data_IF_978769037751
#
_entry.id   IF_978769037751
#
_cell.length_a   1.000
_cell.length_b   1.000
_cell.length_c   1.000
_cell.angle_alpha   90.00
_cell.angle_beta   90.00
_cell.angle_gamma   90.00
#
_symmetry.space_group_name_H-M   'P 1'
#
loop_
_entity.id
_entity.type
_entity.pdbx_description
1 polymer ?
#
# COMPACT_ATOMS: atom_id res chain seq x y z
N UNK A 1 -16.09 87.32 -20.72
CA UNK A 1 -15.65 86.47 -21.85
C UNK A 1 -16.52 84.93 -21.96
N UNK A 2 -16.53 84.56 -23.44
CA UNK A 2 -17.68 83.31 -23.45
C UNK A 2 -16.41 82.47 -23.53
N UNK A 3 -16.02 82.10 -22.99
CA UNK A 3 -15.72 80.48 -23.10
C UNK A 3 -16.30 79.88 -24.28
N UNK A 4 -15.59 79.35 -25.10
CA UNK A 4 -16.82 78.02 -26.48
C UNK A 4 -17.32 76.61 -25.45
N UNK A 5 -18.38 76.37 -25.64
CA UNK A 5 -18.71 74.87 -25.38
C UNK A 5 -17.44 73.72 -26.10
N UNK A 6 -17.03 74.56 -27.04
CA UNK A 6 -16.08 73.26 -27.89
C UNK A 6 -14.58 73.51 -26.79
N UNK A 7 -14.39 74.57 -26.04
CA UNK A 7 -13.11 74.55 -25.09
C UNK A 7 -13.32 73.48 -23.98
N UNK A 8 -15.03 73.55 -23.73
CA UNK A 8 -15.43 72.62 -22.45
C UNK A 8 -15.65 71.01 -22.64
N UNK A 9 -15.51 71.09 -23.51
CA UNK A 9 -15.39 69.37 -24.19
C UNK A 9 -14.13 68.83 -24.09
N UNK A 10 -13.22 70.09 -24.32
CA UNK A 10 -12.14 69.50 -24.98
C UNK A 10 -11.31 69.23 -23.58
N UNK A 11 -12.18 70.28 -22.52
CA UNK A 11 -11.38 70.00 -21.19
C UNK A 11 -12.30 68.84 -20.19
N UNK A 12 -13.45 68.52 -20.87
CA UNK A 12 -14.53 67.56 -20.05
C UNK A 12 -13.49 66.17 -19.53
N UNK A 13 -12.45 65.26 -20.01
CA UNK A 13 -11.92 64.57 -19.79
C UNK A 13 -11.02 64.65 -18.44
N UNK A 14 -10.15 65.59 -18.86
CA UNK A 14 -9.42 66.29 -17.90
C UNK A 14 -10.13 66.59 -16.77
N UNK A 15 -11.22 67.21 -16.70
CA UNK A 15 -11.96 67.17 -15.26
C UNK A 15 -12.66 66.42 -14.72
N UNK A 16 -12.97 65.27 -15.49
CA UNK A 16 -13.31 63.79 -14.80
C UNK A 16 -12.13 63.13 -14.67
N UNK A 17 -10.87 63.27 -15.09
CA UNK A 17 -9.92 62.51 -13.98
C UNK A 17 -9.28 63.58 -13.13
N UNK A 18 -10.04 64.54 -12.80
CA UNK A 18 -9.48 65.46 -11.69
C UNK A 18 -8.08 66.19 -11.34
N UNK A 19 -7.46 66.27 -12.93
CA UNK A 19 -5.90 66.47 -12.97
C UNK A 19 -6.25 68.31 -13.04
N UNK A 20 -7.24 69.23 -13.57
CA UNK A 20 -7.46 70.02 -13.72
C UNK A 20 -7.01 70.84 -12.42
N UNK A 21 -6.78 72.16 -12.30
CA UNK A 21 -6.19 73.23 -11.57
C UNK A 21 -7.84 73.55 -11.15
N UNK A 22 -7.36 74.37 -9.82
CA UNK A 22 -8.78 74.74 -8.89
C UNK A 22 -9.59 75.72 -9.46
N UNK A 23 -9.15 76.76 -10.42
CA UNK A 23 -9.91 77.92 -11.30
C UNK A 23 -10.15 77.36 -11.92
N UNK A 24 -9.27 76.16 -13.16
CA UNK A 24 -10.06 75.96 -14.20
C UNK A 24 -11.40 75.04 -14.27
N UNK A 25 -11.53 74.42 -12.50
CA UNK A 25 -12.40 73.44 -11.93
C UNK A 25 -13.55 74.57 -11.63
N UNK A 26 -13.54 75.69 -10.87
CA UNK A 26 -15.00 76.28 -10.48
C UNK A 26 -15.11 76.82 -11.59
N UNK A 27 -14.28 77.56 -12.74
CA UNK A 27 -15.10 78.36 -14.10
C UNK A 27 -16.18 76.85 -14.81
N UNK A 28 -15.19 75.48 -15.33
CA UNK A 28 -16.07 74.96 -15.54
C UNK A 28 -17.44 74.40 -14.98
N UNK A 29 -17.72 73.99 -13.66
CA UNK A 29 -18.62 73.87 -12.65
C UNK A 29 -19.61 75.03 -13.23
N UNK A 30 -19.23 76.41 -13.46
CA UNK A 30 -20.10 77.52 -13.53
C UNK A 30 -20.83 76.96 -14.68
N UNK A 31 -19.95 76.83 -15.80
CA UNK A 31 -21.11 76.39 -17.30
C UNK A 31 -21.59 75.65 -17.22
N UNK A 32 -21.06 74.30 -17.00
CA UNK A 32 -21.62 72.65 -16.63
C UNK A 32 -23.40 73.18 -15.58
N UNK A 33 -23.36 74.29 -15.09
CA UNK A 33 -24.10 74.63 -14.07
C UNK A 33 -25.48 74.88 -15.18
N UNK A 34 -25.25 75.85 -16.36
CA UNK A 34 -26.01 76.83 -17.13
C UNK A 34 -25.90 76.45 -18.42
N UNK A 35 -24.87 75.24 -19.05
CA UNK A 35 -24.59 74.61 -19.80
C UNK A 35 -25.55 73.31 -20.46
N UNK A 36 -26.67 72.25 -20.86
CA UNK A 36 -27.50 71.56 -20.58
C UNK A 36 -26.49 70.45 -21.42
N UNK A 37 -25.92 71.01 -22.86
CA UNK A 37 -25.09 70.12 -23.86
C UNK A 37 -23.53 69.61 -23.24
N UNK A 38 -23.09 70.42 -22.41
CA UNK A 38 -21.76 69.95 -21.59
C UNK A 38 -22.04 69.28 -20.24
N UNK A 39 -23.60 68.87 -19.61
CA UNK A 39 -23.64 68.46 -18.33
C UNK A 39 -24.33 67.33 -18.86
N UNK A 40 -24.88 67.05 -20.13
CA UNK A 40 -25.00 65.58 -20.72
C UNK A 40 -23.94 64.95 -21.20
N UNK A 41 -22.81 65.82 -22.12
CA UNK A 41 -21.45 65.07 -22.45
C UNK A 41 -20.31 64.61 -20.95
N UNK A 42 -20.56 65.31 -19.35
CA UNK A 42 -20.09 65.31 -18.38
C UNK A 42 -20.82 63.41 -18.05
N UNK A 43 -22.40 63.54 -18.10
CA UNK A 43 -22.70 62.15 -17.26
C UNK A 43 -22.33 61.38 -18.13
N UNK A 44 -22.73 61.33 -19.37
CA UNK A 44 -21.96 60.47 -20.27
C UNK A 44 -20.87 59.77 -20.33
N UNK A 45 -19.78 60.46 -19.68
CA UNK A 45 -18.37 59.93 -20.15
C UNK A 45 -17.57 59.53 -18.63
N UNK A 46 -19.28 60.09 -17.48
CA UNK A 46 -18.89 59.21 -16.07
C UNK A 46 -19.74 57.33 -16.05
N UNK A 47 -20.86 57.50 -16.80
CA UNK A 47 -21.72 56.03 -17.27
C UNK A 47 -20.64 55.38 -17.85
N UNK A 48 -19.64 55.52 -19.01
CA UNK A 48 -19.09 54.58 -19.72
C UNK A 48 -18.37 54.53 -19.14
N UNK A 49 -17.16 55.03 -18.07
CA UNK A 49 -16.55 54.41 -17.23
C UNK A 49 -16.47 53.69 -16.20
N UNK A 50 -17.52 54.05 -15.77
CA UNK A 50 -19.03 52.69 -14.81
C UNK A 50 -18.75 51.52 -15.49
N UNK A 51 -19.31 51.62 -17.02
CA UNK A 51 -19.66 50.42 -17.25
C UNK A 51 -17.99 49.72 -17.59
N UNK A 52 -17.01 50.09 -18.14
CA UNK A 52 -15.60 49.52 -18.20
C UNK A 52 -14.88 49.15 -17.28
N UNK A 53 -15.56 49.75 -15.58
CA UNK A 53 -14.78 49.10 -14.38
C UNK A 53 -15.75 48.06 -14.38
N UNK A 54 -17.09 48.00 -14.53
CA UNK A 54 -18.14 47.04 -14.48
C UNK A 54 -17.57 45.64 -14.95
N UNK A 55 -17.13 46.13 -16.28
CA UNK A 55 -16.72 44.95 -17.07
C UNK A 55 -15.54 43.98 -16.85
N UNK A 56 -14.22 45.28 -16.85
CA UNK A 56 -13.44 44.25 -16.01
C UNK A 56 -13.56 43.56 -14.80
N UNK A 57 -13.92 44.04 -13.73
CA UNK A 57 -14.31 43.45 -12.33
C UNK A 57 -14.88 42.23 -12.74
N UNK A 58 -15.78 41.81 -13.69
CA UNK A 58 -16.82 40.79 -14.10
C UNK A 58 -16.29 39.69 -14.66
N UNK A 59 -15.26 40.34 -15.78
CA UNK A 59 -14.29 39.52 -16.83
C UNK A 59 -13.19 38.98 -15.46
N UNK A 60 -12.41 39.85 -14.96
CA UNK A 60 -11.44 39.15 -13.67
C UNK A 60 -12.20 38.00 -12.59
N UNK A 61 -13.65 38.31 -11.69
CA UNK A 61 -14.43 37.15 -11.36
C UNK A 61 -14.58 36.37 -11.83
N UNK A 62 -15.24 36.35 -13.12
CA UNK A 62 -15.30 35.26 -14.22
C UNK A 62 -14.01 33.95 -14.26
N UNK A 63 -13.39 34.97 -14.24
CA UNK A 63 -11.12 34.41 -14.34
C UNK A 63 -11.43 33.06 -13.26
N UNK A 64 -11.28 33.90 -12.23
CA UNK A 64 -11.17 33.65 -10.95
C UNK A 64 -11.71 32.43 -10.43
N UNK A 65 -12.83 32.61 -10.30
CA UNK A 65 -14.44 31.65 -10.34
C UNK A 65 -13.74 30.38 -11.39
N UNK A 66 -13.83 30.93 -12.78
CA UNK A 66 -13.52 29.09 -13.53
C UNK A 66 -12.34 28.68 -12.74
N UNK A 67 -11.34 29.10 -12.75
CA UNK A 67 -9.70 28.49 -12.47
C UNK A 67 -10.07 28.01 -11.19
N UNK A 68 -10.71 28.34 -10.23
CA UNK A 68 -11.11 27.73 -8.90
C UNK A 68 -12.16 26.66 -8.82
N UNK A 69 -12.87 26.65 -9.57
CA UNK A 69 -13.06 25.55 -9.75
C UNK A 69 -12.86 24.37 -10.54
N UNK A 70 -12.15 24.73 -11.53
CA UNK A 70 -11.26 23.50 -11.87
C UNK A 70 -10.15 23.18 -11.59
N UNK A 71 -9.32 23.89 -10.57
CA UNK A 71 -9.06 23.33 -9.51
C UNK A 71 -9.47 22.16 -8.70
N UNK A 72 -10.38 22.66 -8.37
CA UNK A 72 -11.60 21.85 -6.98
C UNK A 72 -11.96 20.53 -8.08
N UNK A 73 -12.28 20.84 -9.57
CA UNK A 73 -12.60 19.22 -10.19
C UNK A 73 -11.52 18.58 -10.67
N UNK A 74 -10.24 18.96 -10.70
CA UNK A 74 -9.02 18.48 -11.01
C UNK A 74 -8.59 17.23 -10.29
N UNK A 75 -8.31 18.15 -8.67
CA UNK A 75 -8.30 17.65 -7.57
C UNK A 75 -8.73 16.12 -7.47
N UNK A 76 -10.24 16.55 -7.14
CA UNK A 76 -11.28 15.23 -6.79
C UNK A 76 -11.22 14.29 -7.82
N UNK A 77 -10.90 15.00 -9.58
CA UNK A 77 -10.49 13.24 -10.57
C UNK A 77 -9.47 12.96 -9.67
N UNK A 78 -7.87 13.72 -9.48
CA UNK A 78 -7.09 12.57 -9.19
C UNK A 78 -7.02 12.11 -8.06
N UNK A 79 -8.12 12.60 -6.51
CA UNK A 79 -8.08 11.63 -6.13
C UNK A 79 -9.29 11.03 -6.35
N UNK A 80 -10.40 10.50 -6.80
CA UNK A 80 -10.60 9.26 -7.25
C UNK A 80 -9.60 7.92 -8.16
N UNK A 81 -8.79 9.01 -8.81
CA UNK A 81 -7.81 7.62 -9.31
C UNK A 81 -7.08 7.22 -8.80
N UNK A 82 -6.45 8.15 -7.65
CA UNK A 82 -5.46 7.47 -6.81
C UNK A 82 -6.42 6.39 -5.87
N UNK A 83 -7.63 6.47 -5.60
CA UNK A 83 -8.30 5.64 -4.58
C UNK A 83 -8.29 4.38 -5.34
N UNK A 84 -8.66 4.20 -6.30
CA UNK A 84 -8.78 3.28 -7.13
C UNK A 84 -7.58 2.75 -7.11
N UNK A 85 -6.85 3.51 -7.56
CA UNK A 85 -5.07 2.57 -7.93
C UNK A 85 -4.89 1.72 -6.31
N UNK A 86 -4.79 2.69 -5.35
CA UNK A 86 -4.39 2.18 -4.40
C UNK A 86 -5.16 0.89 -3.41
N UNK A 87 -6.82 1.00 -4.32
CA UNK A 87 -7.81 -0.10 -3.84
C UNK A 87 -7.28 -1.57 -4.63
N UNK A 88 -6.85 -0.89 -5.97
CA UNK A 88 -6.34 -2.21 -7.01
C UNK A 88 -4.92 -2.59 -6.37
N UNK A 89 -3.88 -1.90 -5.97
CA UNK A 89 -2.53 -2.36 -5.15
C UNK A 89 -3.16 -3.42 -3.70
N UNK A 90 -3.75 -2.77 -2.79
CA UNK A 90 -4.53 -3.19 -1.91
C UNK A 90 -4.79 -4.69 -1.74
N UNK A 91 -5.80 -5.09 -3.60
CA UNK A 91 -6.49 -6.55 -3.67
C UNK A 91 -5.40 -7.16 -3.94
N UNK A 92 -4.37 -6.83 -5.13
CA UNK A 92 -3.32 -7.48 -4.82
C UNK A 92 -2.41 -8.14 -4.10
N UNK A 93 -1.77 -7.03 -3.59
CA UNK A 93 -1.73 -7.82 -2.28
C UNK A 93 -1.89 -8.40 -1.19
N UNK A 94 -3.34 -8.01 -0.77
CA UNK A 94 -4.38 -9.45 -0.41
C UNK A 94 -4.45 -10.94 -1.33
N UNK A 95 -4.40 -10.61 -2.23
CA UNK A 95 -4.12 -11.78 -3.24
C UNK A 95 -2.92 -12.65 -3.06
N UNK A 96 -1.69 -11.47 -3.23
CA UNK A 96 -0.21 -12.37 -3.31
C UNK A 96 -0.38 -12.70 -1.53
N UNK A 97 -0.71 -12.18 -0.43
CA UNK A 97 -0.76 -12.63 0.96
C UNK A 97 -1.31 -14.25 1.40
N UNK A 98 -2.62 -14.17 0.64
CA UNK A 98 -3.45 -15.20 0.55
C UNK A 98 -3.03 -16.44 -0.26
N UNK A 99 -2.31 -16.61 -1.36
CA UNK A 99 -1.98 -17.46 -2.43
C UNK A 99 -0.41 -17.62 -1.85
N UNK A 100 0.47 -16.82 -1.40
CA UNK A 100 1.81 -17.48 -0.55
C UNK A 100 2.18 -17.52 -0.04
N UNK A 101 1.14 -16.73 1.62
CA UNK A 101 1.59 -16.67 2.67
C UNK A 101 0.63 -17.92 3.62
N UNK A 102 -0.59 -17.99 3.17
CA UNK A 102 -1.43 -19.08 4.00
C UNK A 102 -0.71 -20.58 3.58
N UNK A 103 0.08 -20.67 5.19
CA UNK A 103 -0.15 -21.74 4.28
C UNK A 103 -0.92 -23.10 5.48
N UNK A 104 -1.40 -24.23 4.86
CA UNK A 104 -1.91 -25.52 5.33
C UNK A 104 -0.82 -26.73 5.16
N UNK A 105 -1.23 -27.31 6.52
CA UNK A 105 -0.73 -28.37 6.92
C UNK A 105 -1.22 -29.52 5.95
N UNK A 106 0.26 -30.45 5.44
CA UNK A 106 -0.21 -32.23 4.64
C UNK A 106 -0.50 -32.92 5.68
N UNK A 107 -1.85 -33.61 5.03
CA UNK A 107 -1.96 -34.90 5.55
C UNK A 107 -0.96 -35.90 5.91
N UNK A 108 -0.47 -37.04 7.22
CA UNK A 108 -0.12 -37.89 6.94
C UNK A 108 -0.52 -39.20 5.89
N UNK A 109 0.45 -39.55 5.32
CA UNK A 109 -0.15 -40.89 4.38
C UNK A 109 1.03 -41.43 4.36
N UNK A 110 1.09 -43.02 4.58
CA UNK A 110 2.85 -43.86 4.57
C UNK A 110 3.28 -43.47 3.45
N UNK A 111 3.10 -43.49 2.46
CA UNK A 111 3.96 -42.75 1.25
C UNK A 111 4.53 -41.52 1.29
N UNK A 112 4.03 -40.60 2.44
CA UNK A 112 4.49 -39.08 2.59
C UNK A 112 5.96 -38.54 2.71
N UNK A 113 6.56 -39.53 3.52
CA UNK A 113 8.05 -39.39 4.39
C UNK A 113 8.32 -41.07 4.47
N UNK A 114 9.73 -41.01 4.47
CA UNK A 114 10.82 -41.82 4.47
C UNK A 114 11.71 -41.44 5.37
N UNK A 115 11.72 -41.97 7.06
CA UNK A 115 12.49 -41.68 8.39
C UNK A 115 13.95 -42.53 8.28
N UNK A 116 14.89 -42.24 7.59
CA UNK A 116 16.54 -43.10 7.71
C UNK A 116 17.21 -42.57 9.55
N UNK A 117 17.34 -43.15 10.09
CA UNK A 117 18.63 -42.45 11.44
C UNK A 117 19.87 -42.88 10.64
N UNK A 118 21.15 -42.04 10.38
CA UNK A 118 22.46 -42.07 10.10
C UNK A 118 22.86 -42.71 11.11
N UNK A 119 22.97 -41.33 12.40
CA UNK A 119 24.15 -41.37 13.52
C UNK A 119 22.95 -41.35 14.84
N UNK A 120 23.51 -41.53 15.70
CA UNK A 120 22.43 -40.85 17.02
C UNK A 120 22.00 -39.82 17.32
N UNK A 121 22.72 -38.89 16.48
CA UNK A 121 22.18 -37.05 16.48
C UNK A 121 21.93 -36.49 14.97
N UNK A 122 21.66 -37.57 14.02
CA UNK A 122 21.25 -37.02 12.87
C UNK A 122 20.43 -37.83 12.28
N UNK A 123 18.86 -37.64 12.04
CA UNK A 123 18.29 -37.98 10.94
C UNK A 123 17.93 -37.81 9.94
N UNK A 124 17.60 -38.62 9.09
CA UNK A 124 17.42 -37.56 7.55
C UNK A 124 16.29 -38.18 7.16
N UNK A 125 15.13 -37.28 6.70
CA UNK A 125 13.64 -37.32 6.45
C UNK A 125 13.75 -36.83 4.92
N UNK A 126 13.46 -38.01 3.71
CA UNK A 126 12.95 -37.94 2.83
C UNK A 126 11.37 -37.59 2.65
N UNK A 127 11.02 -36.39 2.01
CA UNK A 127 9.76 -36.06 1.37
C UNK A 127 9.62 -37.09 0.14
N UNK A 128 8.79 -37.64 0.10
CA UNK A 128 8.24 -38.71 -1.45
C UNK A 128 7.27 -37.84 -2.23
N UNK A 129 6.58 -36.46 -1.70
CA UNK A 129 5.47 -36.34 -2.86
C UNK A 129 6.25 -34.85 -3.54
N UNK A 130 5.61 -34.41 -4.39
CA UNK A 130 5.79 -33.75 -5.33
C UNK A 130 6.49 -32.18 -4.86
N UNK A 131 5.97 -31.72 -3.76
CA UNK A 131 6.18 -30.57 -3.68
C UNK A 131 5.59 -30.08 -1.61
N UNK A 132 6.67 -29.44 -1.27
CA UNK A 132 6.14 -28.66 -0.21
C UNK A 132 6.76 -27.53 -0.26
N UNK A 133 5.62 -26.42 0.99
CA UNK A 133 5.82 -25.40 1.11
C UNK A 133 7.79 -25.31 2.31
N UNK A 134 7.11 -25.48 3.27
CA UNK A 134 8.06 -25.73 4.03
C UNK A 134 7.91 -27.07 5.52
N UNK A 135 8.97 -27.29 6.08
CA UNK A 135 8.87 -28.28 7.00
C UNK A 135 9.19 -27.31 8.05
N UNK A 136 8.24 -27.87 9.26
CA UNK A 136 8.51 -27.93 10.72
C UNK A 136 9.00 -28.94 12.11
N UNK A 137 10.07 -28.31 12.38
CA UNK A 137 10.56 -29.41 13.23
C UNK A 137 10.31 -29.03 14.76
N UNK A 138 9.93 -29.39 15.71
CA UNK A 138 9.56 -29.16 17.09
C UNK A 138 10.30 -30.57 18.12
N UNK A 139 11.70 -30.71 18.84
CA UNK A 139 11.83 -31.68 19.56
C UNK A 139 11.46 -30.88 20.91
N UNK A 140 11.11 -32.00 21.74
CA UNK A 140 10.56 -32.20 23.24
C UNK A 140 10.72 -33.16 23.69
N UNK A 141 10.95 -32.99 25.04
CA UNK A 141 11.01 -34.33 26.30
C UNK A 141 9.63 -34.27 26.93
N UNK A 142 9.00 -35.15 26.84
CA UNK A 142 7.38 -35.48 27.02
C UNK A 142 7.93 -36.91 28.14
N UNK A 143 6.47 -37.27 29.15
CA UNK A 143 6.22 -38.31 29.69
C UNK A 143 5.14 -39.25 29.12
N UNK A 144 5.77 -40.73 28.30
CA UNK A 144 5.24 -41.45 27.58
C UNK A 144 5.56 -42.73 28.27
N UNK A 145 4.19 -43.05 28.67
CA UNK A 145 3.93 -44.42 29.15
C UNK A 145 5.02 -44.72 30.95
N UNK A 146 4.91 -43.67 31.67
CA UNK A 146 5.86 -43.22 32.34
C UNK A 146 7.25 -43.26 32.31
N UNK A 147 7.96 -42.91 31.16
CA UNK A 147 9.20 -43.14 30.68
C UNK A 147 9.18 -41.53 29.91
N UNK A 148 10.23 -40.68 30.24
CA UNK A 148 10.50 -39.63 29.97
C UNK A 148 11.30 -39.63 28.26
N UNK A 149 10.67 -39.41 27.37
CA UNK A 149 11.23 -39.57 26.39
C UNK A 149 11.64 -38.64 25.18
N UNK A 150 12.78 -38.07 24.50
CA UNK A 150 12.39 -37.01 23.91
C UNK A 150 12.55 -37.49 22.13
N UNK A 151 10.26 -36.65 22.48
CA UNK A 151 10.43 -36.75 20.98
C UNK A 151 10.95 -35.90 19.95
N UNK A 152 10.98 -35.90 18.88
CA UNK A 152 10.54 -35.30 17.14
C UNK A 152 9.49 -34.58 16.80
N UNK A 153 8.60 -33.98 17.12
CA UNK A 153 7.69 -33.79 16.15
C UNK A 153 8.24 -33.47 14.80
N UNK A 154 7.55 -33.99 13.76
CA UNK A 154 7.63 -33.13 12.18
C UNK A 154 6.62 -32.64 11.41
N UNK A 155 6.59 -31.60 10.93
CA UNK A 155 5.07 -31.92 10.11
C UNK A 155 5.54 -30.96 8.54
N UNK A 156 5.15 -30.91 7.64
CA UNK A 156 5.38 -30.27 6.12
C UNK A 156 3.87 -29.15 6.24
N UNK A 157 4.12 -28.20 5.44
CA UNK A 157 2.67 -27.06 4.95
C UNK A 157 3.42 -27.23 3.38
N UNK A 158 1.79 -26.97 3.17
CA UNK A 158 1.50 -26.72 1.58
C UNK A 158 1.14 -24.73 1.53
N UNK A 159 1.10 -24.11 0.45
CA UNK A 159 0.49 -22.96 0.03
C UNK A 159 -0.88 -23.03 -1.09
N UNK A 160 -1.36 -22.09 -1.38
CA UNK A 160 -2.40 -22.39 -2.31
C UNK A 160 -1.19 -22.47 -3.66
N UNK A 161 -0.25 -21.34 -4.32
CA UNK A 161 0.80 -21.49 -4.65
C UNK A 161 1.18 -22.86 -4.83
N UNK A 162 1.81 -23.69 -4.07
CA UNK A 162 2.67 -24.52 -4.04
C UNK A 162 1.49 -26.23 -4.60
N UNK A 163 0.27 -26.02 -4.25
CA UNK A 163 -0.22 -26.86 -4.89
C UNK A 163 -1.02 -26.77 -6.21
N UNK A 164 -1.04 -25.42 -6.66
CA UNK A 164 -1.68 -24.97 -8.45
C UNK A 164 -0.64 -24.79 -8.70
N UNK A 165 1.09 -24.83 -8.17
CA UNK A 165 2.18 -24.90 -8.95
C UNK A 165 3.26 -26.16 -9.35
N UNK A 166 2.93 -27.49 -8.92
CA UNK A 166 3.90 -28.07 -8.95
C UNK A 166 4.83 -28.55 -9.53
N UNK A 167 6.59 -28.29 -9.33
CA UNK A 167 7.63 -28.03 -10.13
C UNK A 167 8.06 -26.71 -10.27
N UNK A 168 7.73 -25.76 -9.22
CA UNK A 168 8.72 -24.94 -8.70
C UNK A 168 9.25 -24.59 -7.53
N UNK A 169 10.74 -25.53 -7.69
CA UNK A 169 11.62 -25.56 -5.59
C UNK A 169 11.56 -23.91 -5.61
N UNK A 170 11.11 -23.93 -4.64
CA UNK A 170 10.76 -22.12 -3.62
C UNK A 170 12.43 -22.04 -3.30
N UNK A 171 12.68 -21.03 -3.04
CA UNK A 171 13.76 -20.87 -2.48
C UNK A 171 13.81 -20.72 -0.87
N UNK A 172 14.40 -21.14 0.36
CA UNK A 172 14.68 -20.98 1.55
C UNK A 172 14.80 -19.57 1.55
N UNK A 173 14.09 -18.83 2.03
CA UNK A 173 14.17 -17.80 2.52
C UNK A 173 14.77 -17.96 3.87
N UNK A 174 15.94 -18.64 4.73
CA UNK A 174 16.46 -18.77 6.05
C UNK A 174 16.83 -17.51 6.76
N UNK A 175 15.66 -16.64 6.98
CA UNK A 175 15.78 -15.30 7.55
C UNK A 175 15.15 -15.89 8.87
N UNK A 176 16.40 -16.21 10.45
CA UNK A 176 15.31 -16.10 11.66
C UNK A 176 14.97 -17.73 11.79
N UNK A 177 15.92 -18.36 12.35
CA UNK A 177 15.80 -19.10 13.14
C UNK A 177 17.13 -19.80 13.48
N UNK A 178 18.54 -19.60 14.23
CA UNK A 178 19.71 -20.15 14.75
C UNK A 178 20.18 -21.22 13.69
N UNK A 179 21.76 -20.96 13.51
CA UNK A 179 23.06 -21.89 13.59
C UNK A 179 23.13 -23.38 13.28
N UNK A 180 22.64 -23.57 12.09
CA UNK A 180 23.64 -24.69 11.63
C UNK A 180 24.68 -23.93 10.67
N UNK A 181 25.81 -24.48 11.36
CA UNK A 181 26.98 -24.54 10.89
C UNK A 181 26.95 -23.97 9.17
N UNK A 182 27.60 -22.83 8.95
CA UNK A 182 28.17 -22.61 7.94
C UNK A 182 28.90 -24.07 7.30
N UNK A 183 28.07 -24.16 6.02
CA UNK A 183 28.14 -25.09 4.99
C UNK A 183 27.96 -23.82 3.97
N UNK A 184 28.64 -23.08 3.39
CA UNK A 184 28.81 -21.99 2.32
C UNK A 184 28.60 -23.03 1.08
N UNK A 185 27.97 -22.33 0.12
CA UNK A 185 28.27 -22.66 -1.43
C UNK A 185 27.61 -24.11 -1.74
N UNK A 186 26.53 -23.85 -2.50
CA UNK A 186 25.74 -24.68 -3.74
C UNK A 186 24.84 -23.56 -3.78
N UNK A 187 24.52 -23.17 -4.64
CA UNK A 187 23.76 -22.72 -5.66
C UNK A 187 23.99 -24.12 -7.09
N UNK A 188 23.30 -24.96 -5.81
CA UNK A 188 23.00 -26.23 -7.08
C UNK A 188 21.84 -27.10 -6.81
N UNK A 189 21.08 -27.07 -7.59
CA UNK A 189 20.11 -27.95 -7.84
C UNK A 189 20.00 -29.18 -7.33
N UNK A 190 19.32 -29.67 -6.46
CA UNK A 190 19.30 -30.82 -5.84
C UNK A 190 18.14 -31.56 -6.28
N UNK A 191 18.27 -32.39 -6.74
CA UNK A 191 17.28 -33.34 -7.18
C UNK A 191 16.70 -34.37 -5.98
N UNK A 192 16.67 -34.25 -4.63
CA UNK A 192 16.41 -34.77 -3.73
C UNK A 192 15.66 -34.18 -2.45
N UNK A 193 14.47 -34.42 -2.38
CA UNK A 193 13.21 -33.89 -1.32
C UNK A 193 14.43 -34.81 0.27
N UNK A 194 15.74 -34.41 0.20
CA UNK A 194 16.17 -34.81 1.27
C UNK A 194 16.73 -34.28 2.52
N UNK A 195 15.83 -33.57 3.96
CA UNK A 195 15.91 -33.07 4.86
C UNK A 195 17.03 -33.45 5.88
N UNK A 196 18.50 -32.99 6.50
CA UNK A 196 18.86 -33.62 7.64
C UNK A 196 19.18 -32.61 8.54
N UNK A 197 18.24 -33.25 9.98
CA UNK A 197 17.95 -32.58 10.66
C UNK A 197 19.19 -33.29 12.13
N UNK A 198 19.60 -31.94 12.55
CA UNK A 198 20.78 -31.87 13.38
C UNK A 198 19.82 -32.30 14.69
N UNK A 199 20.05 -32.66 15.95
CA UNK A 199 19.38 -32.89 16.86
C UNK A 199 20.51 -32.65 17.59
N UNK A 200 19.40 -32.09 19.06
CA UNK A 200 20.37 -31.71 20.26
C UNK A 200 19.54 -33.24 21.35
N UNK A 201 21.16 -34.10 20.91
CA UNK A 201 20.95 -35.44 21.98
C UNK A 201 20.49 -36.05 21.17
N UNK A 202 19.82 -36.85 22.03
CA UNK A 202 19.33 -38.57 21.83
C UNK A 202 17.75 -38.33 21.33
N UNK A 203 17.13 -39.12 20.19
CA UNK A 203 16.18 -38.90 20.32
C UNK A 203 15.63 -40.24 20.24
N UNK A 204 14.13 -40.57 21.36
CA UNK A 204 13.53 -41.68 21.87
C UNK A 204 12.26 -42.18 20.52
N UNK A 205 11.92 -41.11 19.69
CA UNK A 205 10.76 -41.50 18.66
C UNK A 205 10.75 -39.76 17.94
N UNK A 206 10.55 -40.36 16.83
CA UNK A 206 9.80 -39.28 15.51
C UNK A 206 8.45 -39.73 15.43
N UNK A 207 7.79 -38.19 15.28
CA UNK A 207 6.28 -38.21 15.57
C UNK A 207 5.69 -37.45 13.93
N UNK A 208 4.83 -37.84 13.15
CA UNK A 208 4.56 -36.75 12.35
C UNK A 208 3.03 -35.83 12.62
N UNK A 209 3.06 -34.39 12.48
CA UNK A 209 1.67 -33.82 12.95
C UNK A 209 1.00 -33.03 11.96
N UNK A 210 0.13 -32.93 12.07
CA UNK A 210 -1.11 -32.40 11.60
C UNK A 210 -1.46 -30.82 12.47
N UNK A 211 -0.74 -29.78 12.29
CA UNK A 211 -1.45 -28.80 13.08
C UNK A 211 -0.92 -27.62 12.35
N UNK A 212 -1.68 -26.46 12.72
CA UNK A 212 -1.41 -25.23 12.28
C UNK A 212 -0.47 -24.25 13.07
N UNK A 213 0.65 -24.09 12.19
CA UNK A 213 2.26 -23.27 12.96
C UNK A 213 2.29 -22.45 14.17
N UNK A 214 0.84 -21.29 14.02
CA UNK A 214 0.31 -20.23 14.63
C UNK A 214 -0.72 -20.72 15.99
N UNK A 215 -0.73 -22.07 16.32
CA UNK A 215 -2.01 -22.55 17.18
C UNK A 215 -0.96 -23.80 18.07
N UNK A 216 -0.09 -24.00 17.55
CA UNK A 216 0.82 -25.21 17.80
C UNK A 216 1.27 -25.19 19.62
N UNK A 217 1.39 -23.74 19.80
CA UNK A 217 2.24 -23.25 21.33
C UNK A 217 0.66 -23.18 22.17
N UNK A 218 -0.39 -23.01 21.62
CA UNK A 218 -1.78 -23.27 22.44
C UNK A 218 -2.09 -24.14 23.01
N UNK A 219 -1.90 -25.16 22.78
CA UNK A 219 -2.39 -26.54 22.73
C UNK A 219 -1.78 -27.23 23.41
N UNK A 220 -2.29 -28.00 24.51
CA UNK A 220 -1.80 -29.06 25.51
C UNK A 220 -1.18 -30.49 24.91
N UNK A 221 0.14 -30.50 24.99
CA UNK A 221 0.96 -31.27 24.02
C UNK A 221 0.26 -33.05 24.11
N UNK A 222 -0.33 -33.52 25.01
CA UNK A 222 -0.76 -34.32 25.28
C UNK A 222 -1.90 -34.48 23.70
N UNK A 223 -3.03 -33.38 23.91
CA UNK A 223 -3.95 -33.36 22.38
C UNK A 223 -3.10 -33.14 21.57
N UNK A 224 -1.98 -32.68 20.74
CA UNK A 224 -1.17 -32.65 19.79
C UNK A 224 -1.02 -33.90 19.58
N UNK A 225 0.28 -34.89 20.67
CA UNK A 225 0.02 -36.36 20.41
C UNK A 225 -0.88 -37.14 20.12
N UNK A 226 -1.63 -37.34 20.80
CA UNK A 226 -3.06 -38.31 20.15
C UNK A 226 -3.37 -38.12 18.55
N UNK A 227 -3.23 -37.03 17.91
CA UNK A 227 -3.24 -36.69 16.68
C UNK A 227 -2.06 -36.88 15.92
N UNK A 228 -0.95 -37.64 16.82
CA UNK A 228 0.69 -37.10 15.80
C UNK A 228 0.68 -38.80 15.00
N UNK A 229 1.45 -39.64 14.45
CA UNK A 229 1.18 -40.62 13.67
C UNK A 229 3.03 -40.96 13.93
N UNK A 230 3.24 -42.10 14.73
CA UNK A 230 4.49 -42.26 14.86
C UNK A 230 5.25 -43.09 13.35
N UNK A 231 6.43 -42.43 13.47
CA UNK A 231 7.33 -42.54 12.13
C UNK A 231 8.22 -43.57 11.98
N UNK A 232 9.19 -43.26 13.54
CA UNK A 232 9.99 -44.20 13.75
C UNK A 232 10.30 -44.08 15.72
N UNK A 233 11.19 -45.11 16.01
CA UNK A 233 11.15 -45.43 17.21
C UNK A 233 12.49 -46.05 17.36
N UNK A 234 13.07 -45.50 18.45
CA UNK A 234 14.26 -46.17 18.77
C UNK A 234 14.08 -47.59 19.70
N UNK A 235 14.72 -48.61 19.11
CA UNK A 235 14.24 -50.24 19.59
C UNK A 235 15.20 -50.22 20.78
#
# INVERSE_FOLDING_TARGET
>A
MRISCQIIEDLLPLYVDGVCQEDTKAFMKEHLQTCVKCSVALDQMKQDEFKVIKSVNIEEAQVQTLQSLRQKFMKNKITLILLSVFSAIGICIGGYFLIFRLEVPIQYNERLIGVQAIEDRMMEFKFLEDDFYRCHHLQRTVEIDGQMKNILMIYYTNTIWTKLSPKQQFISDSENLFTVEEHQNLSGWTEANWEKVYINGKIDAVYYMVANYNHLFDKPLDSVLEKATLLWERE
#
